data_IF_942302737560
#
_entry.id   IF_942302737560
#
_cell.length_a   1.000
_cell.length_b   1.000
_cell.length_c   1.000
_cell.angle_alpha   90.00
_cell.angle_beta   90.00
_cell.angle_gamma   90.00
#
_symmetry.space_group_name_H-M   'P 1'
#
loop_
_entity.id
_entity.type
_entity.pdbx_description
1 polymer ?
#
# COMPACT_ATOMS: atom_id res chain seq x y z
N UNK A 1 41.79 -20.15 -18.08
CA UNK A 1 41.15 -18.80 -18.08
C UNK A 1 40.14 -18.64 -16.64
N UNK A 2 40.42 -18.04 -15.22
CA UNK A 2 39.35 -18.80 -14.12
C UNK A 2 38.95 -16.96 -14.34
N UNK A 3 37.34 -17.31 -14.76
CA UNK A 3 36.48 -16.61 -14.92
C UNK A 3 36.97 -15.59 -13.45
N UNK A 4 37.07 -14.35 -13.55
CA UNK A 4 36.86 -13.26 -12.52
C UNK A 4 35.69 -13.00 -12.11
N UNK A 5 34.94 -13.41 -11.06
CA UNK A 5 32.95 -12.71 -10.49
C UNK A 5 33.59 -11.53 -10.40
N UNK A 6 33.74 -10.78 -11.25
CA UNK A 6 33.81 -9.35 -10.49
C UNK A 6 32.48 -9.17 -9.90
N UNK A 7 32.02 -9.29 -8.65
CA UNK A 7 31.37 -8.57 -7.70
C UNK A 7 30.21 -8.16 -8.74
N UNK A 8 29.29 -8.50 -8.34
CA UNK A 8 27.91 -7.73 -8.93
C UNK A 8 27.28 -6.61 -8.42
N UNK A 9 27.26 -5.18 -8.61
CA UNK A 9 27.16 -4.11 -7.59
C UNK A 9 26.27 -4.43 -6.77
N UNK A 10 26.76 -4.42 -5.85
CA UNK A 10 25.92 -4.57 -4.91
C UNK A 10 24.40 -4.32 -4.93
N UNK A 11 23.38 -4.60 -5.40
CA UNK A 11 21.60 -4.25 -5.58
C UNK A 11 21.78 -3.34 -4.53
N UNK A 12 21.02 -1.87 -4.98
CA UNK A 12 20.62 -0.86 -4.17
C UNK A 12 19.36 -1.35 -2.87
N UNK A 13 20.03 -1.68 -1.69
CA UNK A 13 19.06 -1.84 -1.02
C UNK A 13 18.20 -1.09 -0.42
N UNK A 14 16.86 -0.53 -0.26
CA UNK A 14 16.35 0.63 0.19
C UNK A 14 16.40 0.15 1.77
N UNK A 15 16.86 0.99 2.62
CA UNK A 15 17.05 1.32 3.81
C UNK A 15 15.92 1.78 4.15
N UNK A 16 15.49 1.45 5.95
CA UNK A 16 14.15 1.88 6.34
C UNK A 16 14.00 3.41 6.54
N UNK A 17 15.57 4.37 6.44
CA UNK A 17 15.32 5.49 5.92
C UNK A 17 14.85 6.41 5.17
N UNK A 18 15.20 5.50 4.00
CA UNK A 18 14.75 5.07 2.55
C UNK A 18 13.16 5.40 2.60
N UNK A 19 13.01 4.16 3.03
CA UNK A 19 11.50 3.80 2.77
C UNK A 19 10.89 4.94 3.72
N UNK A 20 10.67 5.46 4.24
CA UNK A 20 10.29 6.68 5.18
C UNK A 20 10.13 7.82 4.26
N UNK A 21 11.31 7.93 3.75
CA UNK A 21 11.35 9.20 2.96
C UNK A 21 10.56 9.02 1.69
N UNK A 22 11.05 7.86 0.81
CA UNK A 22 9.20 7.57 -0.05
C UNK A 22 7.75 7.73 0.14
N UNK A 23 8.01 7.28 1.65
CA UNK A 23 6.55 7.19 1.77
C UNK A 23 5.92 8.76 2.05
N UNK A 24 6.74 9.72 2.91
CA UNK A 24 6.75 10.80 3.34
C UNK A 24 6.86 12.03 1.54
N UNK A 25 6.69 11.35 0.63
CA UNK A 25 6.68 12.18 -0.87
C UNK A 25 5.50 12.44 -0.96
N UNK A 26 4.74 13.42 -0.84
CA UNK A 26 3.57 13.83 -1.92
C UNK A 26 3.20 13.54 -2.91
N UNK A 27 1.86 13.52 -3.50
CA UNK A 27 1.61 12.65 -4.76
C UNK A 27 0.21 12.83 -4.81
N UNK A 28 -0.35 12.91 -6.37
CA UNK A 28 -1.15 13.14 -7.21
C UNK A 28 -1.80 11.45 -7.81
N UNK A 29 -3.09 11.33 -7.65
CA UNK A 29 -3.60 10.56 -8.73
C UNK A 29 -3.23 10.75 -10.35
N UNK A 30 -3.00 10.26 -10.95
CA UNK A 30 -2.91 10.68 -12.55
C UNK A 30 -3.73 10.26 -12.99
N UNK A 31 -3.78 8.80 -12.79
CA UNK A 31 -4.48 7.65 -13.29
C UNK A 31 -5.73 6.93 -12.46
N UNK A 32 -6.74 6.34 -12.47
CA UNK A 32 -7.41 5.22 -11.80
C UNK A 32 -8.44 4.47 -12.49
N UNK A 33 -7.80 3.36 -12.57
CA UNK A 33 -8.19 2.08 -13.23
C UNK A 33 -9.64 1.09 -12.65
N UNK A 34 -10.66 0.78 -12.36
CA UNK A 34 -11.01 1.69 -13.79
C UNK A 34 -11.39 2.88 -13.57
N UNK A 35 -11.77 3.92 -14.51
CA UNK A 35 -12.16 5.42 -14.30
C UNK A 35 -13.40 5.72 -13.83
N UNK A 36 -14.21 4.93 -13.68
CA UNK A 36 -15.37 4.99 -12.56
C UNK A 36 -15.74 3.72 -11.63
N UNK A 37 -16.38 3.52 -10.52
CA UNK A 37 -16.27 3.14 -9.59
C UNK A 37 -15.32 2.04 -9.25
N UNK A 38 -15.80 0.93 -9.50
CA UNK A 38 -14.97 -0.70 -9.02
C UNK A 38 -15.01 -1.56 -9.74
N UNK A 39 -13.75 -2.03 -10.26
CA UNK A 39 -14.18 -3.59 -11.12
C UNK A 39 -14.67 -4.73 -10.53
N UNK A 40 -15.26 -5.42 -10.67
CA UNK A 40 -15.50 -6.97 -9.93
C UNK A 40 -14.92 -8.04 -10.68
N UNK A 41 -13.97 -8.24 -10.24
CA UNK A 41 -13.30 -9.75 -10.29
C UNK A 41 -13.05 -10.81 -9.53
N UNK A 42 -13.45 -12.00 -9.63
CA UNK A 42 -12.81 -13.24 -8.48
C UNK A 42 -13.31 -12.63 -6.93
N UNK A 43 -14.93 -12.07 -6.73
CA UNK A 43 -15.50 -11.56 -5.62
C UNK A 43 -14.82 -10.65 -4.60
N UNK A 44 -14.30 -9.50 -5.66
CA UNK A 44 -13.40 -8.76 -4.95
C UNK A 44 -13.74 -7.50 -6.09
N UNK A 45 -14.53 -6.36 -5.67
CA UNK A 45 -14.07 -5.19 -6.08
C UNK A 45 -12.88 -4.39 -5.74
N UNK A 46 -12.02 -4.49 -7.37
CA UNK A 46 -11.30 -3.71 -7.36
C UNK A 46 -10.83 -2.26 -8.34
N UNK A 47 -9.67 -1.82 -7.27
CA UNK A 47 -9.05 -0.70 -8.26
C UNK A 47 -7.75 -0.37 -8.10
N UNK A 48 -7.53 0.11 -8.94
CA UNK A 48 -5.80 0.55 -8.88
C UNK A 48 -5.58 2.33 -9.86
N UNK A 49 -4.41 2.39 -8.74
CA UNK A 49 -4.32 4.42 -9.10
C UNK A 49 -2.86 4.49 -9.83
N UNK A 50 -2.32 5.48 -10.17
CA UNK A 50 -0.96 5.10 -10.78
C UNK A 50 -1.20 6.57 -10.37
N UNK A 51 0.15 7.19 -9.33
CA UNK A 51 0.30 7.91 -9.19
C UNK A 51 1.43 8.91 -9.07
N UNK A 52 1.83 10.24 -9.55
CA UNK A 52 2.59 11.40 -9.89
C UNK A 52 3.24 11.91 -8.84
N UNK A 53 4.38 11.96 -8.33
CA UNK A 53 5.36 12.76 -7.74
C UNK A 53 5.24 14.19 -8.09
N UNK A 54 5.59 15.33 -7.52
CA UNK A 54 5.72 16.65 -7.32
C UNK A 54 7.29 17.10 -8.10
N UNK A 55 8.32 15.81 -7.43
CA UNK A 55 9.52 15.58 -7.88
C UNK A 55 9.58 15.51 -9.65
N UNK A 56 11.17 16.09 -10.26
CA UNK A 56 11.29 15.41 -11.59
C UNK A 56 12.20 14.30 -11.33
N UNK A 57 12.16 13.90 -10.35
CA UNK A 57 13.08 12.77 -9.77
C UNK A 57 13.09 11.30 -10.61
N UNK A 58 11.36 11.38 -11.51
CA UNK A 58 10.63 10.03 -12.09
C UNK A 58 10.68 9.09 -10.91
N UNK A 59 10.32 9.31 -9.72
CA UNK A 59 9.94 8.36 -8.95
C UNK A 59 8.42 8.19 -9.29
N UNK A 60 8.13 6.90 -9.35
CA UNK A 60 6.38 6.80 -9.89
C UNK A 60 6.05 5.82 -8.64
N UNK A 61 4.83 5.82 -7.92
CA UNK A 61 4.27 4.87 -7.39
C UNK A 61 2.60 4.78 -7.91
N UNK A 62 1.99 3.31 -7.53
CA UNK A 62 0.97 2.97 -7.39
C UNK A 62 0.02 2.28 -6.56
N UNK A 63 -0.98 2.77 -6.33
CA UNK A 63 -2.18 2.11 -5.36
C UNK A 63 -3.14 0.90 -5.79
N UNK A 64 -2.84 -0.20 -5.01
CA UNK A 64 -4.13 -1.07 -5.45
C UNK A 64 -5.14 -1.28 -4.14
N UNK A 65 -6.46 -1.53 -4.31
CA UNK A 65 -7.50 -0.98 -3.63
C UNK A 65 -8.33 -2.23 -3.97
N UNK A 66 -8.54 -3.33 -2.98
CA UNK A 66 -9.04 -4.47 -2.92
C UNK A 66 -10.47 -4.54 -1.79
N UNK A 67 -11.32 -4.96 -2.05
CA UNK A 67 -12.61 -5.47 -1.23
C UNK A 67 -13.19 -6.34 -1.12
N UNK A 68 -13.62 -7.20 -0.64
CA UNK A 68 -13.89 -8.56 -0.34
C UNK A 68 -15.53 -7.75 -0.76
N UNK A 69 -16.90 -8.45 -1.94
CA UNK A 69 -17.90 -8.09 -2.11
C UNK A 69 -18.74 -9.07 -1.20
N UNK A 70 -18.34 -9.81 -0.32
CA UNK A 70 -19.50 -10.55 0.59
C UNK A 70 -18.66 -10.06 1.99
N UNK A 71 -17.55 -10.05 2.03
CA UNK A 71 -17.15 -9.88 3.38
C UNK A 71 -16.51 -7.74 3.25
N UNK A 72 -17.24 -7.02 3.09
CA UNK A 72 -16.95 -6.01 2.99
C UNK A 72 -15.65 -5.24 3.98
N UNK A 73 -15.42 -5.79 5.46
CA UNK A 73 -14.39 -5.75 6.52
C UNK A 73 -13.35 -6.40 5.58
N UNK A 74 -13.61 -7.24 5.01
CA UNK A 74 -12.09 -7.77 4.56
C UNK A 74 -11.54 -7.11 3.02
N UNK A 75 -10.94 -6.20 3.23
CA UNK A 75 -10.32 -5.25 2.40
C UNK A 75 -8.25 -5.43 2.53
N UNK A 76 -8.22 -4.64 1.40
CA UNK A 76 -6.51 -4.39 1.34
C UNK A 76 -6.21 -3.01 0.43
N UNK A 77 -5.41 -2.57 1.07
CA UNK A 77 -5.18 -1.16 0.19
C UNK A 77 -3.47 -1.14 0.43
N UNK A 78 -3.29 -1.19 -0.62
CA UNK A 78 -1.00 -1.03 -0.66
C UNK A 78 -0.69 0.15 -1.79
N UNK A 79 0.27 0.72 -0.97
CA UNK A 79 1.64 1.39 -1.65
C UNK A 79 2.21 0.91 -2.22
N UNK A 80 2.46 0.96 -3.43
CA UNK A 80 3.44 0.21 -4.45
C UNK A 80 4.60 1.19 -4.74
N UNK A 81 6.09 1.06 -4.57
CA UNK A 81 7.03 1.78 -5.27
C UNK A 81 7.53 0.89 -6.83
N UNK A 82 7.63 2.12 -7.95
CA UNK A 82 7.99 1.30 -8.87
C UNK A 82 9.56 1.45 -8.79
N UNK A 83 10.32 0.20 -8.55
CA UNK A 83 11.72 -0.10 -9.06
C UNK A 83 13.05 -0.64 -9.92
N UNK A 84 13.56 -0.07 -10.42
CA UNK A 84 14.03 -0.58 -11.28
C UNK A 84 15.52 -1.53 -10.38
N UNK A 85 15.24 -2.03 -8.73
CA UNK A 85 16.25 -2.85 -8.71
C UNK A 85 16.02 -4.36 -8.40
N UNK A 86 14.38 -4.63 -8.94
CA UNK A 86 14.34 -5.55 -8.75
C UNK A 86 13.09 -6.36 -9.90
N UNK A 87 13.20 -7.51 -9.99
CA UNK A 87 12.01 -8.21 -10.86
C UNK A 87 11.05 -9.33 -10.25
N UNK A 88 9.66 -8.35 -10.06
CA UNK A 88 9.15 -7.13 -10.96
C UNK A 88 9.44 -6.19 -9.82
N UNK A 89 9.58 -4.89 -10.88
CA UNK A 89 10.01 -3.82 -10.48
C UNK A 89 9.06 -2.92 -9.68
N UNK A 90 8.80 -3.48 -8.82
CA UNK A 90 7.27 -3.07 -7.69
C UNK A 90 8.04 -3.52 -6.30
N UNK A 91 7.77 -2.92 -5.20
CA UNK A 91 7.38 -3.36 -3.65
C UNK A 91 6.57 -2.64 -3.51
N UNK A 92 5.77 -3.60 -2.64
CA UNK A 92 4.69 -2.94 -1.61
C UNK A 92 5.15 -2.42 -0.43
N UNK A 93 5.17 -0.96 -0.42
CA UNK A 93 6.00 -0.51 0.83
C UNK A 93 4.78 -0.73 2.02
N UNK A 94 3.77 -0.68 1.95
CA UNK A 94 2.80 -0.29 3.19
C UNK A 94 1.47 -1.12 2.49
N UNK A 95 0.96 -1.44 3.57
CA UNK A 95 -0.60 -2.21 3.16
C UNK A 95 -1.58 -2.13 4.27
N UNK A 96 -2.61 -1.51 4.14
CA UNK A 96 -4.12 -1.37 5.28
C UNK A 96 -4.80 -2.00 4.89
N UNK A 97 -5.13 -3.12 5.92
CA UNK A 97 -5.77 -4.68 5.85
C UNK A 97 -7.47 -4.10 6.99
N UNK A 98 -8.40 -4.95 6.49
CA UNK A 98 -9.61 -4.77 7.40
C UNK A 98 -9.25 -6.12 7.64
N UNK A 99 -10.34 -6.03 8.64
CA UNK A 99 -10.76 -7.90 9.70
C UNK A 99 -11.06 -8.83 8.15
N UNK A 100 -9.96 -9.93 8.33
CA UNK A 100 -10.32 -10.93 7.58
C UNK A 100 -11.21 -12.23 8.36
N UNK A 101 -12.31 -12.23 9.46
CA UNK A 101 -12.44 -12.76 10.29
C UNK A 101 -11.86 -14.67 10.86
N UNK A 102 -10.63 -14.74 10.12
CA UNK A 102 -10.27 -15.87 10.69
C UNK A 102 -9.22 -16.02 11.91
N UNK A 103 -9.80 -15.89 13.14
CA UNK A 103 -8.79 -15.60 14.10
C UNK A 103 -7.85 -16.97 14.11
N UNK A 104 -8.01 -17.78 13.35
CA UNK A 104 -7.16 -19.24 13.80
C UNK A 104 -6.47 -19.16 12.56
N UNK A 105 -6.03 -18.32 11.68
CA UNK A 105 -4.76 -19.21 10.48
C UNK A 105 -3.78 -18.40 11.26
N UNK A 106 -3.40 -17.52 12.30
CA UNK A 106 -2.18 -17.28 12.66
C UNK A 106 -2.38 -17.21 14.14
N UNK A 107 -1.34 -17.29 14.97
CA UNK A 107 -1.51 -17.34 16.44
C UNK A 107 -1.47 -15.96 17.17
N UNK A 108 -0.90 -14.76 16.22
CA UNK A 108 -1.11 -13.34 16.90
C UNK A 108 -2.31 -12.70 16.55
N UNK A 109 -3.20 -13.81 15.90
CA UNK A 109 -4.72 -12.99 15.68
C UNK A 109 -5.32 -11.81 15.20
N UNK A 110 -4.00 -11.30 14.16
CA UNK A 110 -3.78 -9.80 13.48
C UNK A 110 -5.06 -9.70 12.66
N UNK A 111 -5.44 -11.21 11.76
CA UNK A 111 -6.49 -11.41 11.04
C UNK A 111 -7.82 -10.86 11.33
N UNK A 112 -8.34 -10.70 13.14
CA UNK A 112 -9.35 -10.60 13.56
C UNK A 112 -9.75 -9.26 13.94
N UNK A 113 -8.26 -8.34 13.02
CA UNK A 113 -8.52 -6.89 13.53
C UNK A 113 -8.16 -5.78 12.40
N UNK A 114 -8.25 -4.66 12.38
CA UNK A 114 -8.10 -4.10 11.05
C UNK A 114 -6.65 -3.66 11.92
N UNK A 115 -4.86 -3.77 10.51
CA UNK A 115 -3.51 -3.79 11.07
C UNK A 115 -2.97 -3.37 9.40
N UNK A 116 -1.98 -2.94 9.76
CA UNK A 116 -1.27 -2.49 8.96
C UNK A 116 0.07 -3.02 8.76
N UNK A 117 0.68 -3.52 7.21
CA UNK A 117 1.85 -3.70 7.55
C UNK A 117 2.54 -3.01 6.43
N UNK A 118 4.26 -3.03 7.17
CA UNK A 118 5.30 -2.33 6.50
C UNK A 118 6.46 -3.60 5.68
N UNK A 119 6.95 -2.59 4.55
CA UNK A 119 8.35 -3.54 3.98
C UNK A 119 9.21 -3.00 5.07
N UNK A 120 10.30 -3.50 5.76
CA UNK A 120 11.62 -3.02 6.17
C UNK A 120 12.40 -3.27 5.26
N UNK A 121 13.60 -2.69 5.51
CA UNK A 121 15.37 -2.61 5.18
C UNK A 121 15.34 -4.34 5.20
N UNK A 122 15.38 -4.99 6.26
CA UNK A 122 15.70 -6.70 6.44
C UNK A 122 14.70 -7.47 5.34
N UNK A 123 13.50 -7.25 5.38
CA UNK A 123 12.95 -8.07 4.21
C UNK A 123 13.21 -7.47 2.86
N UNK A 124 13.46 -6.17 2.46
CA UNK A 124 14.38 -6.07 0.89
C UNK A 124 15.74 -6.91 1.36
N UNK A 125 16.33 -6.81 1.71
CA UNK A 125 17.97 -7.72 1.84
C UNK A 125 17.42 -8.71 2.19
N UNK A 126 16.38 -9.06 2.00
CA UNK A 126 16.83 -11.28 2.06
C UNK A 126 17.14 -11.26 1.10
N UNK A 127 17.13 -10.76 0.11
CA UNK A 127 17.30 -11.48 -1.41
C UNK A 127 16.38 -12.00 -1.90
N UNK A 128 14.85 -11.97 -1.65
CA UNK A 128 13.74 -12.48 -2.24
C UNK A 128 13.61 -11.51 -3.43
N UNK A 129 13.14 -12.00 -4.83
CA UNK A 129 12.27 -11.36 -5.87
C UNK A 129 11.70 -11.00 -5.39
N UNK A 130 10.85 -11.32 -4.78
CA UNK A 130 9.13 -10.16 -4.02
C UNK A 130 9.66 -10.01 -3.02
N UNK A 131 10.09 -8.87 -2.35
CA UNK A 131 9.83 -9.21 -0.89
C UNK A 131 8.36 -8.69 -0.15
N UNK A 132 8.21 -8.99 0.80
CA UNK A 132 7.15 -9.12 1.04
C UNK A 132 6.90 -8.35 2.65
N UNK A 133 6.20 -7.30 3.15
CA UNK A 133 5.71 -6.39 4.29
C UNK A 133 5.03 -7.64 5.10
N UNK A 134 5.73 -8.38 6.17
CA UNK A 134 5.81 -9.27 7.13
C UNK A 134 5.79 -8.49 8.24
N UNK A 135 6.32 -7.72 8.71
CA UNK A 135 6.06 -6.74 9.54
C UNK A 135 4.55 -5.95 9.73
N UNK A 136 4.09 -6.35 10.96
CA UNK A 136 2.25 -5.85 11.21
C UNK A 136 2.11 -5.18 12.52
N UNK A 137 1.14 -4.60 12.70
CA UNK A 137 0.85 -3.94 13.15
C UNK A 137 -0.71 -3.61 13.28
N UNK A 138 -1.48 -4.13 14.36
CA UNK A 138 -2.99 -3.73 14.90
C UNK A 138 -3.16 -2.38 15.34
N UNK A 139 -4.03 -1.79 14.27
CA UNK A 139 -4.44 -0.74 14.68
C UNK A 139 -5.81 -0.36 14.84
N UNK A 140 -6.32 0.80 15.74
CA UNK A 140 -7.49 1.22 15.82
C UNK A 140 -7.93 2.33 14.99
N UNK A 141 -7.14 2.84 13.89
CA UNK A 141 -7.28 3.71 13.65
C UNK A 141 -8.75 3.91 12.36
N UNK A 142 -8.56 2.62 11.93
CA UNK A 142 -10.05 2.35 11.38
C UNK A 142 -11.01 1.41 11.41
N UNK A 143 -11.84 1.21 11.56
CA UNK A 143 -12.29 -0.07 11.41
C UNK A 143 -13.44 -0.52 10.54
N UNK A 144 -13.53 0.59 9.07
CA UNK A 144 -14.43 0.86 7.54
C UNK A 144 -13.04 1.05 6.69
N UNK A 145 -13.89 0.59 5.46
CA UNK A 145 -13.58 0.23 4.13
C UNK A 145 -12.88 2.10 3.62
N UNK A 146 -13.83 2.99 4.06
CA UNK A 146 -13.69 4.30 3.97
C UNK A 146 -12.58 4.75 4.58
N UNK A 147 -12.98 4.83 6.24
CA UNK A 147 -12.18 5.39 7.09
C UNK A 147 -10.68 5.32 6.79
N UNK A 148 -10.29 3.46 6.00
CA UNK A 148 -9.13 3.30 5.85
C UNK A 148 -8.39 3.80 4.88
N UNK A 149 -9.10 3.95 3.68
CA UNK A 149 -9.02 4.74 2.35
C UNK A 149 -8.46 6.48 2.74
N UNK A 150 -9.55 7.03 3.52
CA UNK A 150 -9.19 8.20 3.98
C UNK A 150 -7.66 8.40 4.82
N UNK A 151 -7.52 7.57 5.71
CA UNK A 151 -6.21 7.72 6.39
C UNK A 151 -5.11 7.59 5.66
N UNK A 152 -5.53 6.83 4.76
CA UNK A 152 -4.16 5.71 4.11
C UNK A 152 -4.02 7.07 2.69
N UNK A 153 -4.61 7.92 2.34
CA UNK A 153 -4.25 9.05 1.69
C UNK A 153 -3.61 10.49 2.52
N UNK A 154 -4.28 10.52 3.38
CA UNK A 154 -4.02 11.32 4.33
C UNK A 154 -2.26 10.65 4.99
N UNK A 155 -2.08 9.94 5.51
CA UNK A 155 -1.02 9.25 6.11
C UNK A 155 0.16 9.23 4.56
N UNK A 156 0.29 9.01 3.63
CA UNK A 156 1.19 9.06 2.33
C UNK A 156 0.65 10.55 1.58
N UNK A 157 0.16 11.48 1.98
CA UNK A 157 0.07 13.26 0.99
C UNK A 157 -0.79 12.54 -0.51
N UNK A 158 -1.39 11.79 -0.60
CA UNK A 158 -2.18 11.92 -1.47
C UNK A 158 -3.22 13.32 -1.79
N UNK A 159 -3.06 14.28 -2.91
CA UNK A 159 -3.78 15.49 -2.24
C UNK A 159 -5.43 15.46 -2.89
N UNK A 160 -5.07 14.56 -4.37
CA UNK A 160 -6.19 15.04 -4.92
C UNK A 160 -7.43 13.83 -5.51
N UNK A 161 -6.93 13.08 -4.11
CA UNK A 161 -7.98 11.61 -4.10
C UNK A 161 -9.56 12.24 -3.84
N UNK A 162 -9.92 13.69 -3.53
CA UNK A 162 -11.30 13.91 -3.43
C UNK A 162 -12.00 14.08 -5.08
N UNK A 163 -11.34 13.99 -5.76
CA UNK A 163 -11.99 13.99 -7.37
C UNK A 163 -11.78 12.43 -7.70
N UNK A 164 -11.41 11.82 -7.52
CA UNK A 164 -11.50 10.34 -7.84
C UNK A 164 -12.53 9.59 -6.95
N UNK A 165 -12.67 10.05 -5.13
CA UNK A 165 -13.81 9.01 -4.42
C UNK A 165 -14.19 10.57 -3.46
N UNK A 166 -15.02 11.20 -4.39
CA UNK A 166 -15.79 12.30 -3.48
C UNK A 166 -16.58 11.82 -2.58
N UNK A 167 -17.12 10.73 -2.13
CA UNK A 167 -17.23 10.07 -1.14
C UNK A 167 -16.74 10.38 0.70
N UNK A 168 -15.38 10.59 0.37
CA UNK A 168 -14.47 10.26 0.97
C UNK A 168 -14.36 11.55 2.00
N UNK A 169 -14.69 12.98 1.21
CA UNK A 169 -14.71 14.15 1.64
C UNK A 169 -16.17 14.50 2.59
N UNK A 170 -16.68 13.49 2.52
CA UNK A 170 -18.60 14.10 3.53
C UNK A 170 -17.96 12.95 5.17
N UNK A 171 -16.95 12.06 5.07
CA UNK A 171 -16.70 11.54 6.22
C UNK A 171 -16.00 12.03 7.01
N UNK A 172 -15.43 13.00 6.88
CA UNK A 172 -14.86 13.97 7.79
C UNK A 172 -15.44 14.72 9.02
N UNK A 173 -16.76 14.97 8.13
CA UNK A 173 -18.16 15.61 8.91
C UNK A 173 -18.83 15.42 10.23
N UNK A 174 -18.99 13.82 10.13
CA UNK A 174 -19.70 13.40 11.02
C UNK A 174 -19.18 13.00 12.26
N UNK A 175 -17.24 12.85 12.50
CA UNK A 175 -16.70 12.83 13.36
C UNK A 175 -16.35 13.72 14.35
N UNK A 176 -16.94 15.31 14.11
CA UNK A 176 -17.17 16.44 14.73
C UNK A 176 -17.75 16.37 15.85
N UNK A 177 -18.68 15.78 16.56
CA UNK A 177 -19.19 15.98 17.52
C UNK A 177 -18.96 14.32 18.30
N UNK A 178 -17.94 14.39 19.37
CA UNK A 178 -18.22 13.99 20.74
C UNK A 178 -16.50 14.74 21.74
#
# INVERSE_FOLDING_TARGET
MAYNIASLPERPILTDQQIQELLGIPKTISEKTPAKGYKEENNQRRCDLELETTSDDGVRFSVFIRQNSKFIENFSIGLCYHTNLKSPGTVTLVRYNGAHGESSRHLDGHYAQSHIHRITEQEIASGSSQPQERHREITDRYSTFEQALRIFFDDFHVANYGDYFPELLHLGLLNGHQ
#
